data_IF_742527895023
#
_entry.id   IF_742527895023
#
_cell.length_a   1.000
_cell.length_b   1.000
_cell.length_c   1.000
_cell.angle_alpha   90.00
_cell.angle_beta   90.00
_cell.angle_gamma   90.00
#
_symmetry.space_group_name_H-M   'P 1'
#
loop_
_entity.id
_entity.type
_entity.pdbx_description
1 polymer ?
#
# COMPACT_ATOMS: atom_id res chain seq x y z
N UNK A 1 39.23 6.07 -18.98
CA UNK A 1 38.81 4.58 -18.68
C UNK A 1 37.85 4.81 -19.57
N UNK A 2 37.72 3.02 -20.40
CA UNK A 2 36.26 2.92 -21.14
C UNK A 2 35.36 2.59 -20.51
N UNK A 3 34.07 3.34 -21.22
CA UNK A 3 32.97 2.73 -20.77
C UNK A 3 32.74 1.45 -20.73
N UNK A 4 32.98 0.39 -20.77
CA UNK A 4 32.95 -1.22 -20.45
C UNK A 4 33.10 -1.26 -19.01
N UNK A 5 34.53 -0.79 -18.53
CA UNK A 5 34.78 -1.18 -17.41
C UNK A 5 34.07 -0.53 -16.27
N UNK A 6 33.57 0.71 -16.38
CA UNK A 6 32.58 0.70 -15.81
C UNK A 6 31.30 0.01 -15.41
N UNK A 7 30.40 -0.34 -16.99
CA UNK A 7 29.64 -1.17 -16.49
C UNK A 7 30.10 -2.06 -16.12
N UNK A 8 30.98 -3.11 -16.03
CA UNK A 8 31.27 -4.57 -15.75
C UNK A 8 31.30 -4.25 -13.72
N UNK A 9 32.19 -3.19 -13.74
CA UNK A 9 31.90 -3.06 -12.07
C UNK A 9 30.86 -2.83 -11.54
N UNK A 10 29.91 -1.87 -12.05
CA UNK A 10 28.12 -1.68 -12.03
C UNK A 10 27.74 -2.99 -11.64
N UNK A 11 27.34 -4.00 -12.54
CA UNK A 11 27.33 -5.03 -12.72
C UNK A 11 27.68 -6.41 -11.63
N UNK A 12 28.97 -6.34 -11.23
CA UNK A 12 29.54 -6.95 -10.23
C UNK A 12 29.18 -6.88 -8.97
N UNK A 13 28.70 -5.06 -8.60
CA UNK A 13 28.10 -4.49 -7.38
C UNK A 13 27.18 -5.08 -7.29
N UNK A 14 26.30 -5.39 -8.36
CA UNK A 14 24.28 -5.62 -8.22
C UNK A 14 24.76 -7.03 -7.92
N UNK A 15 25.55 -7.86 -8.75
CA UNK A 15 25.80 -9.02 -8.47
C UNK A 15 25.98 -9.28 -6.79
N UNK A 16 26.69 -8.82 -5.97
CA UNK A 16 27.33 -8.97 -5.11
C UNK A 16 25.90 -8.30 -3.85
N UNK A 17 25.30 -7.29 -3.97
CA UNK A 17 24.16 -6.81 -3.58
C UNK A 17 23.16 -8.00 -3.66
N UNK A 18 22.70 -8.47 -4.89
CA UNK A 18 21.86 -9.48 -5.30
C UNK A 18 22.27 -10.59 -3.72
N UNK A 19 23.45 -11.37 -4.45
CA UNK A 19 24.08 -12.55 -3.70
C UNK A 19 23.93 -11.94 -2.12
N UNK A 20 24.23 -10.78 -1.86
CA UNK A 20 24.24 -10.79 -0.22
C UNK A 20 22.78 -10.49 0.25
N UNK A 21 21.78 -10.34 -0.75
CA UNK A 21 20.23 -10.39 0.08
C UNK A 21 19.84 -11.71 -0.31
N UNK A 22 20.50 -12.37 -1.00
CA UNK A 22 19.83 -13.99 -1.35
C UNK A 22 20.78 -15.21 -0.57
N UNK A 23 22.05 -14.63 0.15
CA UNK A 23 22.71 -15.19 1.04
C UNK A 23 21.98 -15.28 2.50
N UNK A 24 21.79 -14.00 3.14
CA UNK A 24 21.32 -13.52 4.02
C UNK A 24 19.31 -13.49 4.12
N UNK A 25 18.78 -13.85 3.66
CA UNK A 25 17.30 -14.32 3.62
C UNK A 25 16.85 -15.10 4.72
N UNK A 26 17.18 -14.66 6.05
CA UNK A 26 17.20 -15.79 7.18
C UNK A 26 15.75 -15.60 7.53
N UNK A 27 14.73 -16.57 8.02
CA UNK A 27 13.47 -16.46 8.25
C UNK A 27 12.64 -15.22 8.64
N UNK A 28 13.27 -14.07 9.26
CA UNK A 28 13.10 -12.54 9.87
C UNK A 28 12.41 -12.13 8.93
N UNK A 29 13.89 -12.05 7.53
CA UNK A 29 13.11 -11.11 6.50
C UNK A 29 11.58 -11.85 5.45
N UNK A 30 11.32 -12.40 5.67
CA UNK A 30 10.08 -13.17 5.53
C UNK A 30 8.92 -13.14 6.04
N UNK A 31 9.27 -13.17 7.44
CA UNK A 31 7.86 -13.87 8.61
C UNK A 31 7.81 -12.13 9.08
N UNK A 32 8.94 -11.28 9.12
CA UNK A 32 8.34 -10.01 9.76
C UNK A 32 7.90 -9.34 8.93
N UNK A 33 7.68 -8.70 8.13
CA UNK A 33 7.26 -8.00 6.97
C UNK A 33 5.45 -8.54 6.94
N UNK A 34 5.56 -9.93 6.82
CA UNK A 34 3.97 -10.93 6.80
C UNK A 34 3.62 -11.17 8.75
N UNK A 35 3.95 -10.69 9.63
CA UNK A 35 3.80 -10.59 10.70
C UNK A 35 3.34 -9.07 11.26
N UNK A 36 3.92 -8.21 10.41
CA UNK A 36 3.42 -6.69 10.40
C UNK A 36 2.28 -6.51 9.63
N UNK A 37 2.09 -6.89 8.39
CA UNK A 37 1.11 -6.68 7.44
C UNK A 37 -0.50 -7.52 8.38
N UNK A 38 0.12 -8.86 8.55
CA UNK A 38 -1.33 -9.37 9.44
C UNK A 38 -1.65 -8.63 10.15
N UNK A 39 -0.79 -7.92 11.35
CA UNK A 39 -1.39 -7.26 12.30
C UNK A 39 -1.60 -6.28 12.33
N UNK A 40 -1.28 -5.11 11.30
CA UNK A 40 -2.28 -4.02 10.90
C UNK A 40 -2.95 -4.12 9.73
N UNK A 41 -2.93 -5.04 8.71
CA UNK A 41 -4.65 -5.10 8.14
C UNK A 41 -5.49 -6.09 8.85
N UNK A 42 -5.18 -7.36 10.10
CA UNK A 42 -6.00 -7.60 11.08
C UNK A 42 -7.13 -6.18 11.36
N UNK A 43 -5.76 -5.50 12.79
CA UNK A 43 -6.58 -4.48 13.54
C UNK A 43 -7.27 -3.70 12.35
N UNK A 44 -7.43 -3.72 10.92
CA UNK A 44 -8.05 -2.39 10.82
C UNK A 44 -9.21 -2.91 10.51
N UNK A 45 -10.11 -3.82 10.45
CA UNK A 45 -11.21 -4.41 10.19
C UNK A 45 -11.99 -3.94 11.46
N UNK A 46 -10.84 -4.09 12.88
CA UNK A 46 -11.64 -3.84 14.30
C UNK A 46 -11.65 -2.20 14.57
N UNK A 47 -10.76 -1.36 13.51
CA UNK A 47 -10.51 -0.14 13.69
C UNK A 47 -11.56 0.86 12.84
N UNK A 48 -12.00 0.22 11.70
CA UNK A 48 -13.20 0.30 11.12
C UNK A 48 -14.43 0.28 11.51
N UNK A 49 -14.86 -0.40 12.14
CA UNK A 49 -16.03 -1.12 13.05
C UNK A 49 -15.87 -0.12 14.03
N UNK A 50 -15.09 0.35 15.04
CA UNK A 50 -15.26 1.21 16.04
C UNK A 50 -15.36 2.81 15.38
N UNK A 51 -14.62 2.93 14.48
CA UNK A 51 -14.67 4.75 13.77
C UNK A 51 -16.11 4.61 13.21
N UNK A 52 -16.73 3.58 12.61
CA UNK A 52 -18.19 3.50 11.71
C UNK A 52 -19.47 3.55 13.09
N UNK A 53 -18.91 3.61 14.17
CA UNK A 53 -19.79 4.41 15.38
C UNK A 53 -19.90 5.54 15.55
N UNK A 54 -18.87 6.33 15.20
CA UNK A 54 -18.90 7.56 15.55
C UNK A 54 -18.67 8.45 14.30
N UNK A 55 -18.48 7.76 12.80
CA UNK A 55 -18.09 8.80 11.67
C UNK A 55 -18.89 8.23 10.65
N UNK A 56 -19.56 8.76 9.54
CA UNK A 56 -20.33 7.85 8.85
C UNK A 56 -19.58 6.77 7.84
N UNK A 57 -19.31 5.79 7.44
CA UNK A 57 -18.56 4.82 6.81
C UNK A 57 -17.42 5.37 5.30
N UNK A 58 -18.07 6.08 5.01
CA UNK A 58 -17.76 6.57 3.78
C UNK A 58 -17.07 7.71 3.60
N UNK A 59 -17.47 8.85 4.77
CA UNK A 59 -16.37 9.88 5.67
C UNK A 59 -15.48 9.22 5.66
N UNK A 60 -15.48 7.95 6.90
CA UNK A 60 -14.51 7.73 7.58
C UNK A 60 -13.53 7.60 6.49
N UNK A 61 -13.29 6.33 5.49
CA UNK A 61 -12.72 5.94 4.62
C UNK A 61 -12.17 7.00 3.49
N UNK A 62 -13.21 7.67 3.09
CA UNK A 62 -12.66 9.16 1.78
C UNK A 62 -11.42 9.42 3.26
N UNK A 63 -11.36 10.11 4.48
CA UNK A 63 -10.29 10.91 5.13
C UNK A 63 -9.37 10.02 5.37
N UNK A 64 -9.30 8.23 5.57
CA UNK A 64 -8.63 7.69 5.97
C UNK A 64 -7.27 7.84 4.55
N UNK A 65 -8.14 7.39 3.14
CA UNK A 65 -7.60 7.46 2.10
C UNK A 65 -6.88 8.76 1.58
N UNK A 66 -7.68 9.84 1.95
CA UNK A 66 -7.54 10.76 1.14
C UNK A 66 -6.10 11.67 2.17
N UNK A 67 -5.65 11.30 3.59
CA UNK A 67 -4.68 11.25 4.47
C UNK A 67 -3.55 10.65 3.88
N UNK A 68 -3.76 9.33 3.56
CA UNK A 68 -2.78 8.56 2.99
C UNK A 68 -2.11 8.84 2.09
N UNK A 69 -3.07 9.47 0.87
CA UNK A 69 -2.80 9.67 -0.58
C UNK A 69 -1.81 11.31 -0.22
N UNK A 70 -2.04 11.82 0.47
CA UNK A 70 -1.85 13.34 0.98
C UNK A 70 0.48 13.00 1.30
N UNK A 71 -0.22 12.22 2.39
CA UNK A 71 1.21 12.28 3.23
C UNK A 71 2.06 11.11 1.99
N UNK A 72 1.87 10.02 1.01
CA UNK A 72 2.64 9.29 0.04
C UNK A 72 2.76 10.91 -1.06
N UNK A 73 1.76 11.63 -1.41
CA UNK A 73 2.25 12.72 -2.43
C UNK A 73 3.43 13.95 -1.67
N UNK A 74 3.37 13.85 -0.69
CA UNK A 74 4.03 14.97 0.30
C UNK A 74 5.49 14.17 0.34
N UNK A 75 5.48 13.17 0.67
CA UNK A 75 6.89 11.72 0.34
C UNK A 75 7.27 11.80 -1.12
N UNK A 76 6.92 12.16 -2.00
CA UNK A 76 6.80 11.66 -3.16
C UNK A 76 7.75 13.18 -3.86
N UNK A 77 7.17 14.45 -3.04
CA UNK A 77 7.62 15.33 -3.22
C UNK A 77 9.01 15.53 -2.88
N UNK A 78 8.92 15.20 -1.08
CA UNK A 78 10.17 15.27 -0.75
C UNK A 78 11.71 14.13 -1.40
N UNK A 79 10.99 13.18 -1.55
CA UNK A 79 12.20 12.32 -2.93
C UNK A 79 13.05 13.23 -3.93
N UNK A 80 11.94 14.22 -4.26
CA UNK A 80 12.48 15.39 -5.92
C UNK A 80 11.58 14.29 -6.96
N UNK A 81 10.76 13.09 -6.84
CA UNK A 81 10.48 12.20 -8.19
C UNK A 81 9.53 13.20 -8.91
N UNK A 82 8.50 14.05 -8.22
CA UNK A 82 7.57 14.82 -8.55
C UNK A 82 8.16 15.65 -9.69
N UNK A 83 9.42 16.29 -9.68
CA UNK A 83 10.04 17.18 -10.55
C UNK A 83 10.71 16.94 -11.81
N UNK A 84 10.91 15.47 -11.68
CA UNK A 84 10.77 14.93 -13.24
C UNK A 84 10.01 14.61 -13.75
N UNK A 85 8.25 14.06 -13.21
CA UNK A 85 7.19 13.50 -13.80
C UNK A 85 6.38 14.28 -12.96
N UNK A 86 5.91 15.37 -13.31
CA UNK A 86 4.41 16.27 -12.64
C UNK A 86 2.85 15.15 -12.84
N UNK A 87 2.45 15.23 -12.53
CA UNK A 87 0.89 14.89 -13.10
C UNK A 87 0.47 15.63 -13.83
N UNK A 88 0.10 15.28 -14.89
CA UNK A 88 -0.93 16.69 -15.31
C UNK A 88 -2.28 16.61 -14.94
N UNK A 89 -3.05 17.11 -15.40
CA UNK A 89 -4.53 17.35 -15.39
C UNK A 89 -5.49 16.13 -15.62
N UNK A 90 -5.16 15.19 -16.69
CA UNK A 90 -5.23 13.96 -17.33
C UNK A 90 -5.01 13.05 -16.28
N UNK A 91 -3.93 12.92 -15.63
CA UNK A 91 -3.38 12.08 -15.02
C UNK A 91 -3.54 12.15 -13.13
N UNK A 92 -4.35 13.69 -12.74
CA UNK A 92 -5.16 13.81 -11.44
C UNK A 92 -6.48 13.01 -11.73
N UNK A 93 -7.25 13.30 -13.00
CA UNK A 93 -8.32 13.16 -13.18
C UNK A 93 -8.38 11.64 -13.06
N UNK A 94 -8.08 10.70 -14.28
CA UNK A 94 -7.26 9.46 -14.11
C UNK A 94 -7.46 9.11 -12.42
N UNK A 95 -6.31 9.52 -11.90
CA UNK A 95 -6.13 8.77 -10.52
C UNK A 95 -7.00 9.04 -9.18
N UNK A 96 -7.92 9.96 -9.29
CA UNK A 96 -8.79 10.19 -8.78
C UNK A 96 -10.16 9.25 -9.21
N UNK A 97 -10.42 9.17 -10.27
CA UNK A 97 -11.29 8.08 -11.16
C UNK A 97 -11.31 6.83 -10.71
N UNK A 98 -10.12 5.85 -10.94
CA UNK A 98 -9.30 4.95 -10.52
C UNK A 98 -9.43 4.79 -8.98
N UNK A 99 -8.32 5.98 -8.28
CA UNK A 99 -8.53 5.75 -7.07
C UNK A 99 -9.42 5.39 -6.38
N UNK A 100 -10.58 6.28 -6.53
CA UNK A 100 -12.22 6.06 -6.21
C UNK A 100 -12.63 4.85 -6.20
N UNK A 101 -13.02 4.65 -7.37
CA UNK A 101 -13.50 3.28 -7.65
C UNK A 101 -13.06 1.39 -7.31
N UNK A 102 -11.33 1.84 -7.08
CA UNK A 102 -10.51 1.21 -6.57
C UNK A 102 -10.73 0.77 -4.80
N UNK A 103 -10.68 1.99 -4.19
CA UNK A 103 -11.13 2.24 -2.69
C UNK A 103 -12.59 2.16 -2.52
N UNK A 104 -13.42 2.60 -3.23
CA UNK A 104 -14.84 2.69 -3.32
C UNK A 104 -15.46 0.94 -3.20
N UNK A 105 -14.61 0.24 -4.64
CA UNK A 105 -15.67 -1.20 -4.61
C UNK A 105 -14.72 -2.30 -3.71
N UNK A 106 -13.47 -1.90 -3.15
CA UNK A 106 -13.07 -2.86 -2.18
C UNK A 106 -13.28 -2.56 -0.93
N UNK A 107 -12.08 -1.24 -0.50
CA UNK A 107 -12.54 -1.08 1.20
C UNK A 107 -13.92 -0.35 1.56
N UNK A 108 -14.49 0.67 0.57
CA UNK A 108 -15.57 0.91 0.66
C UNK A 108 -16.75 0.20 0.97
N UNK A 109 -17.15 -1.34 0.38
CA UNK A 109 -17.44 -2.69 0.37
C UNK A 109 -17.36 -3.22 2.03
N UNK A 110 -16.34 -3.10 2.16
CA UNK A 110 -16.17 -3.97 3.11
C UNK A 110 -16.42 -2.72 4.55
N UNK A 111 -16.30 -1.47 4.30
CA UNK A 111 -16.65 -0.42 5.49
C UNK A 111 -18.26 -0.78 5.99
N UNK A 112 -18.79 -1.05 4.50
CA UNK A 112 -20.54 -1.03 4.27
C UNK A 112 -20.84 -2.46 5.17
N UNK A 113 -20.00 -3.28 5.04
CA UNK A 113 -20.48 -4.72 5.25
C UNK A 113 -20.40 -4.71 6.54
N UNK A 114 -19.00 -4.45 7.54
CA UNK A 114 -18.98 -3.94 8.85
C UNK A 114 -19.77 -3.51 10.11
N UNK A 115 -20.99 -2.73 8.81
CA UNK A 115 -22.32 -1.93 9.48
C UNK A 115 -23.26 -3.35 9.93
N UNK A 116 -23.01 -4.21 9.03
CA UNK A 116 -24.31 -5.71 9.45
C UNK A 116 -23.45 -6.83 9.21
N UNK A 117 -22.25 -7.33 9.89
CA UNK A 117 -21.27 -8.26 10.04
C UNK A 117 -20.42 -8.07 10.60
N UNK A 118 -19.68 -8.69 11.75
CA UNK A 118 -19.08 -8.82 12.87
C UNK A 118 -17.39 -8.77 12.02
N UNK A 119 -16.39 -8.00 12.56
CA UNK A 119 -15.17 -7.78 12.01
C UNK A 119 -14.66 -9.24 11.95
N UNK A 120 -14.82 -10.05 12.72
CA UNK A 120 -14.11 -11.76 12.19
C UNK A 120 -14.55 -11.81 10.94
N UNK A 121 -15.64 -12.50 10.39
CA UNK A 121 -16.85 -12.59 9.71
C UNK A 121 -16.20 -12.13 8.52
N UNK A 122 -16.11 -10.26 8.62
CA UNK A 122 -15.40 -9.26 7.18
C UNK A 122 -14.27 -9.67 6.92
N UNK A 123 -13.00 -10.45 7.42
CA UNK A 123 -11.99 -10.77 7.38
C UNK A 123 -12.01 -12.23 7.06
N UNK A 124 -12.67 -12.63 7.08
CA UNK A 124 -12.77 -14.50 6.41
C UNK A 124 -13.20 -14.51 5.20
N UNK A 125 -14.07 -13.41 5.04
CA UNK A 125 -14.40 -13.09 3.69
C UNK A 125 -13.61 -12.06 2.75
N UNK A 126 -13.18 -11.36 3.65
CA UNK A 126 -11.95 -10.85 2.20
C UNK A 126 -10.64 -11.84 2.27
N UNK A 127 -10.10 -12.34 3.11
CA UNK A 127 -8.52 -13.39 3.29
C UNK A 127 -9.68 -14.70 2.00
N UNK A 128 -10.69 -14.75 1.78
CA UNK A 128 -10.86 -15.53 0.61
C UNK A 128 -10.97 -14.96 -1.18
N UNK A 129 -10.47 -13.63 -1.19
CA UNK A 129 -10.46 -12.98 -2.45
C UNK A 129 -9.86 -13.67 -3.05
N UNK A 130 -8.74 -14.11 -2.64
CA UNK A 130 -7.74 -14.86 -3.93
C UNK A 130 -7.78 -16.12 -4.30
N UNK A 131 -9.36 -16.45 -3.73
CA UNK A 131 -9.67 -17.88 -4.73
C UNK A 131 -10.25 -17.70 -5.86
#
# INVERSE_FOLDING_TARGET
MSSAALRLRILSADMALALRVRAGAGLGRIWLPLLIVYLVWGSTYLGIRLAIDTIPPLLMAGVRFSVAGAILYAFSIGRGETQRDRPGRVQWVAALLVGELLLFGGNGGVVLAERSIPTGIAALLVATVPL
#
